data_IF_335960759782
#
_entry.id   IF_335960759782
#
_cell.length_a   1.000
_cell.length_b   1.000
_cell.length_c   1.000
_cell.angle_alpha   90.00
_cell.angle_beta   90.00
_cell.angle_gamma   90.00
#
_symmetry.space_group_name_H-M   'P 1'
#
loop_
_entity.id
_entity.type
_entity.pdbx_description
1 polymer ?
#
# COMPACT_ATOMS: atom_id res chain seq x y z
N UNK A 1 5.25 -39.63 -18.70
CA UNK A 1 6.67 -39.47 -18.25
C UNK A 1 7.09 -37.68 -18.05
N UNK A 2 8.10 -37.32 -17.06
CA UNK A 2 8.44 -36.02 -17.62
C UNK A 2 9.55 -36.16 -18.10
N UNK A 3 10.18 -35.63 -19.07
CA UNK A 3 10.91 -35.70 -19.98
C UNK A 3 12.58 -35.84 -18.92
N UNK A 4 13.16 -35.97 -18.95
CA UNK A 4 14.77 -36.08 -18.34
C UNK A 4 15.88 -34.89 -18.63
N UNK A 5 15.18 -34.67 -20.01
CA UNK A 5 15.87 -33.43 -20.91
C UNK A 5 15.24 -32.60 -21.13
N UNK A 6 15.64 -31.32 -21.24
CA UNK A 6 15.52 -30.27 -22.42
C UNK A 6 15.90 -30.34 -23.86
N UNK A 7 15.38 -30.51 -24.56
CA UNK A 7 15.65 -30.68 -26.09
C UNK A 7 15.37 -29.25 -27.02
N UNK A 8 15.90 -28.98 -27.67
CA UNK A 8 15.86 -28.31 -28.43
C UNK A 8 16.17 -27.98 -30.16
N UNK A 9 15.23 -27.92 -30.89
CA UNK A 9 15.37 -28.17 -32.36
C UNK A 9 15.19 -27.02 -33.20
N UNK A 10 16.53 -26.65 -33.97
CA UNK A 10 16.44 -25.70 -34.75
C UNK A 10 16.86 -24.29 -34.35
N UNK A 11 17.25 -24.02 -33.24
CA UNK A 11 17.72 -22.30 -32.75
C UNK A 11 18.36 -21.48 -33.58
N UNK A 12 17.61 -20.52 -34.05
CA UNK A 12 18.29 -19.77 -35.23
C UNK A 12 18.36 -18.23 -34.80
N UNK A 13 18.01 -17.97 -33.55
CA UNK A 13 17.67 -16.58 -33.12
C UNK A 13 19.35 -15.58 -32.81
N UNK A 14 18.93 -14.86 -33.29
CA UNK A 14 20.38 -13.78 -33.55
C UNK A 14 20.93 -14.91 -34.82
N UNK A 15 22.26 -14.92 -33.63
CA UNK A 15 23.59 -15.74 -34.75
C UNK A 15 23.53 -17.13 -34.91
N UNK A 16 22.66 -17.65 -34.36
CA UNK A 16 22.25 -19.50 -33.94
C UNK A 16 22.34 -19.77 -35.54
N UNK A 17 23.24 -20.76 -35.77
CA UNK A 17 23.05 -21.34 -36.90
C UNK A 17 22.42 -22.73 -36.92
N UNK A 18 20.90 -22.71 -36.94
CA UNK A 18 20.01 -23.83 -36.85
C UNK A 18 20.39 -24.66 -35.98
N UNK A 19 21.01 -24.33 -34.33
CA UNK A 19 21.38 -25.48 -33.47
C UNK A 19 19.89 -26.57 -33.01
N UNK A 20 20.84 -27.64 -32.56
CA UNK A 20 19.99 -28.41 -32.12
C UNK A 20 20.76 -28.65 -31.19
N UNK A 21 20.44 -29.35 -29.52
CA UNK A 21 20.96 -29.59 -28.42
C UNK A 21 19.97 -30.29 -27.30
N UNK A 22 20.41 -31.31 -26.43
CA UNK A 22 19.74 -31.86 -25.33
C UNK A 22 20.65 -31.19 -24.09
N UNK A 23 19.80 -30.84 -23.24
CA UNK A 23 20.20 -30.66 -22.21
C UNK A 23 19.82 -30.83 -21.10
N UNK A 24 20.32 -32.15 -20.13
CA UNK A 24 20.17 -32.18 -18.87
C UNK A 24 19.36 -31.49 -17.83
N UNK A 25 18.05 -31.80 -17.32
CA UNK A 25 17.19 -31.54 -16.81
C UNK A 25 17.84 -31.73 -15.21
N UNK A 26 16.73 -30.74 -14.06
CA UNK A 26 17.76 -31.15 -12.70
C UNK A 26 19.01 -30.88 -12.62
N UNK A 27 19.62 -30.24 -13.46
CA UNK A 27 21.16 -30.55 -13.14
C UNK A 27 21.77 -28.62 -13.29
N UNK A 28 23.16 -28.51 -12.84
CA UNK A 28 23.73 -27.31 -12.91
C UNK A 28 24.74 -27.46 -14.25
N UNK A 29 23.68 -27.00 -15.14
CA UNK A 29 24.49 -26.50 -16.59
C UNK A 29 24.97 -25.31 -17.13
N UNK A 30 26.15 -25.11 -17.52
CA UNK A 30 26.63 -24.06 -18.05
C UNK A 30 27.30 -23.87 -19.44
N UNK A 31 26.75 -22.94 -19.96
CA UNK A 31 26.93 -22.42 -21.27
C UNK A 31 28.17 -21.46 -21.22
N UNK A 32 29.18 -22.28 -21.93
CA UNK A 32 30.54 -21.08 -22.11
C UNK A 32 31.20 -20.90 -23.90
N UNK A 33 32.03 -19.98 -24.04
CA UNK A 33 32.49 -20.02 -25.55
C UNK A 33 32.98 -18.47 -25.87
N UNK A 34 33.22 -18.09 -26.57
CA UNK A 34 34.14 -17.02 -26.77
C UNK A 34 32.78 -15.58 -26.36
N UNK A 35 33.33 -14.22 -26.10
CA UNK A 35 32.57 -13.30 -26.59
C UNK A 35 31.47 -13.39 -28.38
N UNK A 36 30.41 -13.28 -28.04
CA UNK A 36 29.63 -12.92 -29.36
C UNK A 36 29.15 -14.66 -29.83
N UNK A 37 29.51 -15.87 -29.32
CA UNK A 37 29.62 -17.09 -29.45
C UNK A 37 27.80 -17.46 -29.57
N UNK A 38 26.77 -16.68 -29.17
CA UNK A 38 25.33 -17.05 -29.18
C UNK A 38 25.09 -17.48 -27.89
N UNK A 39 25.83 -17.62 -27.00
CA UNK A 39 25.88 -18.11 -25.64
C UNK A 39 24.33 -17.48 -25.15
N UNK A 40 24.49 -16.18 -25.28
CA UNK A 40 23.00 -15.40 -24.84
C UNK A 40 21.90 -15.68 -25.51
N UNK A 41 22.20 -15.54 -27.11
CA UNK A 41 20.76 -15.80 -28.09
C UNK A 41 20.28 -17.14 -27.11
N UNK A 42 21.16 -18.38 -27.47
CA UNK A 42 20.30 -19.47 -26.81
C UNK A 42 19.70 -19.36 -25.36
N UNK A 43 20.26 -18.76 -24.18
CA UNK A 43 20.40 -18.83 -23.11
C UNK A 43 18.89 -17.93 -22.64
N UNK A 44 18.77 -17.01 -23.01
CA UNK A 44 18.00 -15.41 -22.61
C UNK A 44 17.56 -15.65 -24.11
N UNK A 45 17.88 -15.47 -24.89
CA UNK A 45 16.97 -15.02 -26.15
C UNK A 45 15.83 -16.38 -26.53
N UNK A 46 16.30 -17.62 -26.34
CA UNK A 46 15.55 -18.45 -26.82
C UNK A 46 14.78 -19.21 -26.15
N UNK A 47 15.90 -20.19 -24.66
CA UNK A 47 15.21 -20.98 -23.77
C UNK A 47 14.69 -20.11 -23.12
N UNK A 48 14.61 -19.01 -21.93
CA UNK A 48 13.98 -17.98 -21.05
C UNK A 48 13.01 -17.44 -22.34
N UNK A 49 12.81 -17.18 -22.70
CA UNK A 49 11.69 -16.30 -23.61
C UNK A 49 10.71 -16.95 -24.12
N UNK A 50 10.90 -18.35 -24.57
CA UNK A 50 10.00 -19.42 -24.81
C UNK A 50 9.40 -19.66 -23.13
N UNK A 51 10.22 -20.39 -22.85
CA UNK A 51 9.94 -20.90 -21.11
C UNK A 51 9.12 -19.99 -20.25
N UNK A 52 8.92 -17.87 -20.53
CA UNK A 52 8.68 -17.14 -20.14
C UNK A 52 7.17 -17.13 -20.65
N UNK A 53 7.34 -16.87 -22.49
CA UNK A 53 6.40 -17.10 -22.81
C UNK A 53 4.91 -18.58 -22.46
N UNK A 54 5.70 -19.43 -22.55
CA UNK A 54 4.77 -20.63 -22.24
C UNK A 54 3.77 -20.18 -21.01
N UNK A 55 4.75 -19.68 -19.96
CA UNK A 55 4.10 -19.94 -18.67
C UNK A 55 3.06 -18.81 -18.51
N UNK A 56 3.42 -17.47 -19.52
CA UNK A 56 2.08 -16.87 -18.99
C UNK A 56 0.95 -16.99 -19.82
N UNK A 57 1.50 -17.75 -21.43
CA UNK A 57 0.48 -18.26 -22.19
C UNK A 57 -0.54 -18.91 -21.01
N UNK A 58 -0.66 -19.54 -19.97
CA UNK A 58 -1.07 -20.90 -19.32
C UNK A 58 -1.81 -19.63 -18.35
N UNK A 59 -1.86 -18.08 -18.27
CA UNK A 59 -2.19 -17.40 -17.16
C UNK A 59 -3.52 -17.07 -17.91
N UNK A 60 -4.31 -16.14 -17.40
CA UNK A 60 -5.80 -16.08 -17.69
C UNK A 60 -6.06 -15.25 -19.41
N UNK A 61 -7.13 -15.50 -19.83
CA UNK A 61 -7.52 -15.21 -20.96
C UNK A 61 -6.91 -13.53 -21.42
N UNK A 62 -7.19 -12.91 -20.16
CA UNK A 62 -6.76 -11.37 -20.22
C UNK A 62 -4.95 -11.17 -20.21
N UNK A 63 -4.12 -11.85 -19.51
CA UNK A 63 -3.28 -11.90 -20.01
C UNK A 63 -2.87 -12.31 -21.33
N UNK A 64 -3.30 -13.03 -21.87
CA UNK A 64 -2.97 -13.47 -23.35
C UNK A 64 -2.79 -11.68 -24.10
N UNK A 65 -4.01 -11.66 -23.86
CA UNK A 65 -4.17 -10.28 -24.91
C UNK A 65 -2.92 -9.31 -24.79
N UNK A 66 -2.51 -9.52 -23.85
CA UNK A 66 -0.94 -8.51 -23.58
C UNK A 66 0.40 -9.29 -23.96
N UNK A 67 0.12 -10.58 -24.31
CA UNK A 67 1.36 -11.71 -25.03
C UNK A 67 1.59 -11.45 -26.28
N UNK A 68 0.38 -10.99 -26.85
CA UNK A 68 0.46 -11.27 -28.51
C UNK A 68 1.58 -9.95 -28.46
N UNK A 69 2.31 -9.64 -27.89
CA UNK A 69 3.75 -8.08 -28.19
C UNK A 69 5.04 -8.85 -27.89
N UNK A 70 4.84 -10.37 -26.89
CA UNK A 70 6.41 -10.42 -26.91
C UNK A 70 6.70 -12.14 -28.38
N UNK A 71 7.70 -11.46 -29.05
CA UNK A 71 8.17 -11.53 -30.47
C UNK A 71 8.17 -13.12 -29.88
N UNK A 72 7.90 -14.19 -30.58
CA UNK A 72 8.34 -15.68 -30.82
C UNK A 72 9.63 -15.73 -30.85
N UNK A 73 10.61 -16.29 -30.21
CA UNK A 73 11.83 -16.94 -30.83
C UNK A 73 11.99 -17.56 -32.00
N UNK A 74 12.70 -17.62 -32.89
CA UNK A 74 13.24 -18.37 -33.87
C UNK A 74 13.82 -19.69 -33.69
N UNK A 75 12.71 -20.95 -33.20
CA UNK A 75 13.28 -21.78 -33.02
C UNK A 75 11.88 -22.95 -33.44
N UNK A 76 12.51 -24.77 -34.36
CA UNK A 76 11.79 -24.95 -34.49
C UNK A 76 10.55 -25.81 -33.94
N UNK A 77 11.03 -26.36 -32.63
CA UNK A 77 10.41 -26.52 -31.35
C UNK A 77 11.64 -26.93 -29.83
N UNK A 78 10.63 -26.67 -29.04
CA UNK A 78 11.33 -26.95 -27.40
C UNK A 78 10.56 -27.71 -27.04
N UNK A 79 10.69 -28.77 -26.34
CA UNK A 79 10.37 -29.91 -25.19
C UNK A 79 11.15 -30.09 -23.89
N UNK A 80 10.28 -30.19 -23.30
CA UNK A 80 11.02 -30.31 -21.66
C UNK A 80 11.29 -29.27 -21.04
N UNK A 81 10.59 -28.05 -21.37
CA UNK A 81 11.33 -26.66 -21.16
C UNK A 81 9.90 -26.78 -19.75
N UNK A 82 10.32 -25.75 -18.55
CA UNK A 82 9.82 -24.87 -17.64
C UNK A 82 9.63 -23.94 -17.46
N UNK A 83 9.24 -23.22 -16.68
CA UNK A 83 8.44 -22.18 -16.47
C UNK A 83 9.90 -21.76 -15.97
N UNK A 84 10.51 -20.38 -17.48
CA UNK A 84 11.87 -19.87 -16.62
C UNK A 84 11.96 -18.77 -16.21
N UNK A 85 13.20 -18.71 -15.09
CA UNK A 85 12.92 -17.40 -14.56
C UNK A 85 15.20 -16.79 -15.05
N UNK A 86 14.91 -15.35 -15.30
CA UNK A 86 15.71 -14.72 -15.52
C UNK A 86 16.43 -14.65 -14.30
N UNK A 87 17.66 -14.43 -14.20
CA UNK A 87 18.99 -13.93 -12.91
C UNK A 87 19.68 -13.04 -13.81
N UNK A 88 19.78 -11.75 -14.27
CA UNK A 88 20.31 -11.28 -14.99
C UNK A 88 21.23 -10.00 -14.26
N UNK A 89 21.95 -9.24 -14.83
CA UNK A 89 22.59 -8.19 -14.31
C UNK A 89 21.84 -6.56 -14.30
N UNK A 90 20.57 -6.90 -15.40
CA UNK A 90 20.05 -5.47 -15.42
C UNK A 90 19.83 -4.72 -14.27
N UNK A 91 20.25 -3.46 -13.96
CA UNK A 91 20.21 -2.47 -12.87
C UNK A 91 19.15 -2.84 -12.34
N UNK A 92 18.82 -3.09 -10.83
CA UNK A 92 18.05 -2.41 -10.48
C UNK A 92 16.87 -1.29 -10.77
N UNK A 93 15.50 -1.08 -10.63
CA UNK A 93 14.98 -0.03 -10.73
C UNK A 93 15.57 1.27 -9.57
N UNK A 94 15.67 2.00 -10.40
CA UNK A 94 16.63 3.53 -9.76
C UNK A 94 15.33 4.34 -9.07
N UNK A 95 14.45 3.31 -8.16
CA UNK A 95 13.31 4.41 -7.33
C UNK A 95 13.81 4.82 -5.93
N UNK A 96 13.96 6.02 -5.49
CA UNK A 96 14.55 6.45 -4.84
C UNK A 96 14.20 6.44 -3.03
N UNK A 97 12.59 5.85 -3.18
CA UNK A 97 12.35 5.05 -1.87
C UNK A 97 12.07 3.24 -1.96
N UNK A 98 12.95 2.90 -3.14
CA UNK A 98 13.41 1.28 -2.99
C UNK A 98 14.59 0.76 -2.09
N UNK A 99 14.81 0.34 -0.90
CA UNK A 99 16.40 0.04 -0.54
C UNK A 99 15.93 -1.71 0.01
N UNK A 100 17.47 -1.69 0.07
CA UNK A 100 17.62 -3.50 0.47
C UNK A 100 16.24 -3.63 0.91
N UNK A 101 15.75 -3.74 1.99
CA UNK A 101 14.58 -3.67 2.52
C UNK A 101 13.27 -4.43 1.87
N UNK A 102 13.30 -3.29 1.06
CA UNK A 102 11.97 -3.49 0.37
C UNK A 102 12.00 -4.01 -0.80
N UNK A 103 13.33 -4.53 -1.71
CA UNK A 103 13.56 -5.26 -2.80
C UNK A 103 13.55 -6.83 -2.37
N UNK A 104 13.92 -7.02 -0.77
CA UNK A 104 13.58 -8.54 0.00
C UNK A 104 12.72 -8.52 0.52
N UNK A 105 11.34 -7.83 0.63
CA UNK A 105 10.20 -7.64 1.49
C UNK A 105 10.91 -7.82 3.19
N UNK A 106 12.21 -7.96 2.92
CA UNK A 106 12.77 -7.82 4.89
C UNK A 106 11.78 -6.72 5.80
N UNK A 107 11.69 -5.90 5.11
CA UNK A 107 11.14 -4.15 5.44
C UNK A 107 9.76 -4.72 5.89
N UNK A 108 8.74 -5.42 5.00
CA UNK A 108 7.37 -5.68 5.49
C UNK A 108 7.44 -6.54 6.57
N UNK A 109 8.02 -7.31 6.67
CA UNK A 109 8.52 -8.39 7.98
C UNK A 109 8.57 -7.32 9.18
N UNK A 110 9.90 -6.47 9.13
CA UNK A 110 9.87 -5.93 10.15
C UNK A 110 8.60 -4.77 10.58
N UNK A 111 8.01 -4.17 9.00
CA UNK A 111 6.78 -3.27 9.74
C UNK A 111 5.71 -4.70 10.67
N UNK A 112 5.54 -5.44 10.28
CA UNK A 112 4.86 -6.27 11.10
C UNK A 112 5.19 -6.60 12.39
N UNK A 113 6.45 -6.95 12.26
CA UNK A 113 6.77 -7.17 13.65
C UNK A 113 6.70 -6.01 15.15
N UNK A 114 7.21 -4.68 14.13
CA UNK A 114 7.16 -3.71 14.83
C UNK A 114 5.41 -3.10 15.39
N UNK A 115 4.53 -2.86 14.55
CA UNK A 115 3.30 -3.59 14.70
C UNK A 115 2.52 -4.10 15.67
N UNK A 116 2.81 -5.56 15.69
CA UNK A 116 2.70 -6.36 16.58
C UNK A 116 3.55 -6.31 18.35
N UNK A 117 4.54 -6.23 18.64
CA UNK A 117 4.82 -5.92 20.07
C UNK A 117 6.07 -5.18 19.86
N UNK A 118 6.16 -3.84 18.88
CA UNK A 118 6.93 -2.48 19.47
C UNK A 118 6.15 -1.88 20.50
N UNK A 119 6.71 -1.04 21.26
CA UNK A 119 6.69 -0.75 22.53
C UNK A 119 6.14 0.86 22.10
N UNK A 120 5.22 1.72 22.18
CA UNK A 120 5.80 2.73 21.41
C UNK A 120 5.88 4.32 22.71
N UNK A 121 6.69 4.98 22.40
CA UNK A 121 7.30 6.05 23.06
C UNK A 121 7.29 6.97 22.86
N UNK A 122 6.97 7.87 23.24
CA UNK A 122 6.78 9.34 23.05
C UNK A 122 8.17 9.83 22.68
N UNK A 123 8.24 10.60 21.45
CA UNK A 123 9.43 11.24 20.64
C UNK A 123 9.79 12.36 21.89
N UNK A 124 9.40 12.91 22.19
CA UNK A 124 9.82 14.50 23.16
C UNK A 124 10.24 14.10 24.29
N UNK A 125 9.73 13.03 25.61
CA UNK A 125 10.29 13.04 26.84
C UNK A 125 10.41 11.34 26.84
N UNK A 126 10.30 10.72 25.94
CA UNK A 126 10.44 9.27 25.78
C UNK A 126 9.57 8.27 26.90
N UNK A 127 8.53 8.67 27.33
CA UNK A 127 7.51 7.94 28.15
C UNK A 127 6.99 6.83 27.29
N UNK A 128 6.17 6.02 28.12
CA UNK A 128 5.67 5.10 27.36
C UNK A 128 4.24 5.56 26.54
N UNK A 129 3.73 5.12 25.90
CA UNK A 129 2.36 5.92 25.00
C UNK A 129 1.31 4.73 25.34
N UNK A 130 0.24 5.11 26.33
CA UNK A 130 -0.20 3.77 26.77
C UNK A 130 -1.63 4.33 26.26
N UNK A 131 -2.83 4.29 26.74
CA UNK A 131 -4.57 4.24 26.29
C UNK A 131 -4.40 5.58 27.11
N UNK A 132 -5.17 6.18 26.60
CA UNK A 132 -5.92 7.76 27.37
C UNK A 132 -7.48 7.50 27.64
N UNK A 133 -8.00 7.95 28.61
CA UNK A 133 -9.10 7.77 29.00
C UNK A 133 -9.96 9.17 28.24
N UNK A 134 -11.18 9.22 27.65
CA UNK A 134 -12.44 10.23 27.24
C UNK A 134 -12.10 11.34 28.44
N UNK A 135 -12.11 11.15 29.62
CA UNK A 135 -11.27 12.32 30.83
C UNK A 135 -10.19 12.96 30.23
N UNK A 136 -9.30 11.78 30.58
CA UNK A 136 -8.16 12.26 30.14
C UNK A 136 -7.79 13.45 28.82
N UNK A 137 -8.73 13.19 27.79
CA UNK A 137 -8.27 13.79 26.37
C UNK A 137 -8.94 15.26 26.97
N UNK A 138 -10.44 15.51 27.36
CA UNK A 138 -10.95 16.09 27.78
C UNK A 138 -9.83 17.62 28.73
N UNK A 139 -9.46 16.85 29.64
CA UNK A 139 -8.71 17.24 30.77
C UNK A 139 -7.02 17.84 30.13
N UNK A 140 -6.70 17.35 29.08
CA UNK A 140 -5.86 17.85 27.79
C UNK A 140 -6.36 19.10 27.68
N UNK A 141 -7.88 19.20 26.25
CA UNK A 141 -7.93 20.06 26.16
C UNK A 141 -8.58 21.71 27.12
N UNK A 142 -8.89 21.46 27.86
CA UNK A 142 -9.01 22.60 29.10
C UNK A 142 -7.56 22.89 29.47
N UNK A 143 -6.72 22.39 29.52
CA UNK A 143 -5.19 22.54 29.55
C UNK A 143 -4.87 23.77 28.92
N UNK A 144 -5.24 23.57 27.11
CA UNK A 144 -5.16 24.92 26.07
C UNK A 144 -5.60 26.18 26.50
N UNK A 145 -4.91 27.16 26.23
CA UNK A 145 -4.68 28.58 26.49
C UNK A 145 -6.02 29.52 26.31
N UNK A 146 -6.43 30.02 26.79
CA UNK A 146 -7.63 30.74 26.95
C UNK A 146 -8.19 31.46 25.55
N UNK A 147 -9.73 31.11 25.41
CA UNK A 147 -10.01 31.71 23.43
C UNK A 147 -9.70 30.80 22.67
N UNK A 148 -9.12 29.71 23.15
CA UNK A 148 -8.44 28.79 22.07
C UNK A 148 -9.68 28.29 20.95
N UNK A 149 -9.78 28.18 19.62
CA UNK A 149 -10.53 27.68 18.99
C UNK A 149 -10.88 26.26 18.85
N UNK A 150 -11.22 25.55 18.52
CA UNK A 150 -11.15 24.30 18.45
C UNK A 150 -12.58 23.63 17.59
N UNK A 151 -11.96 22.63 16.19
CA UNK A 151 -13.22 21.96 15.45
C UNK A 151 -12.96 20.17 16.49
N UNK A 152 -13.91 20.05 16.44
CA UNK A 152 -14.05 18.64 17.14
C UNK A 152 -14.30 17.67 15.83
N UNK A 153 -13.63 16.81 15.56
CA UNK A 153 -13.73 15.92 14.44
C UNK A 153 -13.86 14.71 14.40
N UNK A 154 -14.90 14.00 14.08
CA UNK A 154 -15.15 12.46 14.52
C UNK A 154 -14.31 11.50 12.52
N UNK A 155 -12.88 11.19 12.92
CA UNK A 155 -12.87 10.64 11.56
C UNK A 155 -13.18 9.01 10.96
N UNK A 156 -14.26 9.13 10.33
CA UNK A 156 -15.23 7.91 9.65
C UNK A 156 -14.21 7.59 8.88
N UNK A 157 -13.63 7.86 7.76
CA UNK A 157 -12.93 7.19 7.16
C UNK A 157 -11.55 7.87 6.91
N UNK A 158 -10.59 6.97 7.06
CA UNK A 158 -8.85 7.62 6.71
C UNK A 158 -8.18 6.47 5.74
N UNK A 159 -8.02 7.28 4.86
CA UNK A 159 -7.22 6.48 3.70
C UNK A 159 -8.29 5.17 2.98
N UNK A 160 -9.43 5.61 2.51
CA UNK A 160 -10.02 4.15 2.01
C UNK A 160 -10.78 4.91 0.72
N UNK A 161 -10.53 3.94 -0.57
CA UNK A 161 -11.07 3.95 -2.06
C UNK A 161 -12.68 3.57 -1.92
N UNK A 162 -13.32 4.40 -2.43
CA UNK A 162 -14.33 4.44 -2.82
C UNK A 162 -15.62 5.74 -2.66
N UNK A 163 -16.76 5.41 -3.10
CA UNK A 163 -17.83 6.76 -3.35
C UNK A 163 -18.27 7.14 -2.00
N UNK A 164 -18.23 5.95 -0.68
CA UNK A 164 -18.65 6.51 0.46
C UNK A 164 -19.99 7.12 0.49
N UNK A 165 -20.61 6.64 -0.43
CA UNK A 165 -22.25 7.61 -0.52
C UNK A 165 -23.04 6.80 0.71
N UNK A 166 -23.06 6.04 1.58
CA UNK A 166 -23.99 5.30 2.28
C UNK A 166 -23.19 6.04 3.61
N UNK A 167 -22.23 6.75 3.75
CA UNK A 167 -21.28 7.41 4.83
C UNK A 167 -22.16 8.54 5.13
N UNK A 168 -22.22 9.25 4.18
CA UNK A 168 -23.48 10.37 4.41
C UNK A 168 -24.26 10.09 4.86
N UNK A 169 -25.04 9.19 4.35
CA UNK A 169 -26.69 9.01 4.25
C UNK A 169 -27.01 8.60 5.63
N UNK A 170 -25.78 7.93 6.12
CA UNK A 170 -25.80 7.62 7.65
C UNK A 170 -25.75 8.73 8.60
N UNK A 171 -24.68 9.59 8.21
CA UNK A 171 -24.02 11.08 8.88
C UNK A 171 -25.45 11.94 9.03
N UNK A 172 -26.14 11.80 7.83
CA UNK A 172 -27.42 12.85 7.43
C UNK A 172 -28.22 12.00 8.99
N UNK A 173 -28.83 10.94 8.72
CA UNK A 173 -29.45 10.44 10.01
C UNK A 173 -29.42 10.43 10.93
N UNK A 174 -28.02 10.63 11.29
CA UNK A 174 -27.47 11.07 12.69
C UNK A 174 -27.49 12.04 13.29
N UNK A 175 -28.17 13.36 12.31
CA UNK A 175 -28.36 14.29 12.64
C UNK A 175 -26.84 15.35 12.13
N UNK A 176 -25.35 14.58 11.62
CA UNK A 176 -24.63 15.84 11.30
C UNK A 176 -25.00 16.73 9.93
N UNK A 177 -25.00 17.68 10.27
CA UNK A 177 -24.98 18.95 9.17
C UNK A 177 -23.80 19.00 8.29
N UNK A 178 -22.53 18.72 9.08
CA UNK A 178 -21.05 19.41 8.33
C UNK A 178 -20.16 17.98 8.72
N UNK A 179 -19.37 17.96 6.97
CA UNK A 179 -18.66 16.44 6.93
C UNK A 179 -17.14 17.70 6.58
N UNK A 180 -15.77 17.18 6.84
CA UNK A 180 -14.25 18.09 6.12
C UNK A 180 -14.23 16.14 5.69
N UNK A 181 -14.04 16.25 4.13
CA UNK A 181 -13.82 15.67 3.03
C UNK A 181 -12.63 16.17 2.07
N UNK A 182 -11.56 15.10 2.61
CA UNK A 182 -10.47 15.41 2.02
C UNK A 182 -9.33 16.90 2.43
N UNK A 183 -9.59 17.34 3.74
CA UNK A 183 -9.02 18.70 4.16
C UNK A 183 -10.22 20.00 4.04
N UNK A 184 -11.49 20.03 2.76
CA UNK A 184 -11.86 20.89 2.74
C UNK A 184 -13.63 20.55 3.42
N UNK A 185 -14.34 21.41 3.97
CA UNK A 185 -15.57 21.47 4.69
C UNK A 185 -16.73 21.57 3.64
N UNK A 186 -18.03 20.49 3.92
CA UNK A 186 -19.12 20.49 2.77
C UNK A 186 -20.16 20.10 4.26
N UNK A 187 -21.10 20.77 3.43
CA UNK A 187 -22.49 20.37 4.08
C UNK A 187 -23.19 18.94 3.56
N UNK A 188 -23.42 18.32 4.32
CA UNK A 188 -23.39 16.49 4.36
C UNK A 188 -24.10 16.61 2.95
N UNK A 189 -25.09 17.41 2.86
CA UNK A 189 -26.02 17.14 1.39
C UNK A 189 -25.42 17.86 0.59
N UNK A 190 -24.79 18.65 0.24
CA UNK A 190 -23.64 19.47 -0.46
C UNK A 190 -22.41 18.49 -1.20
N UNK A 191 -22.01 16.99 -0.43
CA UNK A 191 -20.65 16.58 -0.72
C UNK A 191 -20.79 16.22 -2.00
N UNK A 192 -19.26 16.48 -2.72
CA UNK A 192 -19.34 16.39 -4.29
C UNK A 192 -19.30 14.49 -4.66
N UNK A 193 -19.76 14.37 -5.18
CA UNK A 193 -19.56 12.42 -5.80
C UNK A 193 -18.05 12.26 -5.72
N UNK A 194 -17.96 11.64 -4.65
CA UNK A 194 -16.60 10.76 -4.77
C UNK A 194 -16.04 9.74 -5.60
N UNK A 195 -14.48 9.70 -6.25
CA UNK A 195 -14.21 8.68 -7.37
C UNK A 195 -13.81 7.09 -6.31
N UNK A 196 -14.42 6.84 -6.74
CA UNK A 196 -14.07 5.04 -6.49
C UNK A 196 -12.94 4.40 -6.09
N UNK A 197 -11.75 5.39 -7.11
CA UNK A 197 -10.14 4.82 -7.34
C UNK A 197 -9.41 5.52 -6.65
N UNK A 198 -9.38 6.72 -5.82
CA UNK A 198 -9.07 7.48 -5.06
C UNK A 198 -9.09 7.09 -3.75
N UNK A 199 -7.76 7.77 -2.73
CA UNK A 199 -7.74 7.33 -1.45
C UNK A 199 -9.31 8.70 -1.05
N UNK A 200 -10.08 8.12 -0.19
CA UNK A 200 -10.74 9.67 0.74
C UNK A 200 -10.47 9.80 1.99
N UNK A 201 -10.10 10.91 2.89
CA UNK A 201 -10.74 11.11 4.05
C UNK A 201 -11.91 11.65 3.84
N UNK A 202 -12.40 11.06 5.20
CA UNK A 202 -14.01 11.45 5.91
C UNK A 202 -14.15 11.98 6.84
N UNK A 203 -14.52 13.09 8.07
CA UNK A 203 -14.63 13.35 9.20
C UNK A 203 -15.61 14.06 9.24
N UNK A 204 -16.43 13.92 10.24
CA UNK A 204 -17.75 14.52 10.75
C UNK A 204 -17.17 15.44 11.62
N UNK A 205 -18.22 17.03 11.44
CA UNK A 205 -17.91 17.54 12.52
C UNK A 205 -18.81 17.74 13.40
N UNK A 206 -18.67 17.27 14.62
CA UNK A 206 -19.23 17.21 15.83
C UNK A 206 -19.48 18.68 16.42
N UNK A 207 -18.21 19.52 16.57
CA UNK A 207 -18.62 20.88 17.68
C UNK A 207 -17.40 21.85 17.14
N UNK A 208 -17.79 22.71 17.44
CA UNK A 208 -17.10 23.87 17.46
C UNK A 208 -16.78 24.50 18.71
N UNK A 209 -15.78 24.59 19.18
CA UNK A 209 -15.90 25.21 20.70
C UNK A 209 -14.92 26.35 20.84
N UNK A 210 -14.68 27.26 21.52
CA UNK A 210 -13.66 28.01 22.51
C UNK A 210 -13.53 27.54 23.38
N UNK A 211 -12.42 27.81 23.91
CA UNK A 211 -11.99 26.91 24.98
C UNK A 211 -12.04 28.11 26.40
N UNK A 212 -13.13 27.98 27.43
CA UNK A 212 -13.16 29.35 28.42
C UNK A 212 -12.88 28.21 30.17
N UNK A 213 -12.16 28.89 30.38
CA UNK A 213 -11.86 28.51 31.65
C UNK A 213 -12.97 28.93 32.87
N UNK A 214 -13.10 27.26 33.78
CA UNK A 214 -14.00 27.61 35.04
C UNK A 214 -13.84 29.48 35.37
N UNK A 215 -15.17 29.86 35.68
CA UNK A 215 -15.15 31.27 36.47
C UNK A 215 -15.44 30.43 37.79
N UNK A 216 -15.28 31.00 39.27
CA UNK A 216 -15.14 30.97 40.50
C UNK A 216 -16.58 32.11 40.82
N UNK A 217 -17.81 31.02 41.01
CA UNK A 217 -19.24 32.37 41.36
C UNK A 217 -18.31 33.69 42.67
N UNK A 218 -18.94 34.49 42.04
CA UNK A 218 -18.72 35.93 42.40
C UNK A 218 -19.41 36.05 43.96
N UNK A 219 -20.35 35.09 44.62
CA UNK A 219 -21.06 35.36 45.93
C UNK A 219 -21.25 33.67 46.58
N UNK A 220 -19.92 32.97 45.90
CA UNK A 220 -19.60 31.90 46.83
C UNK A 220 -18.35 31.34 46.37
N UNK A 221 -16.96 31.55 46.60
CA UNK A 221 -15.23 31.21 46.13
C UNK A 221 -15.47 29.83 46.33
N UNK A 222 -16.29 28.72 46.77
CA UNK A 222 -16.07 27.96 47.20
C UNK A 222 -16.64 27.09 45.86
N UNK A 223 -17.63 27.45 45.35
CA UNK A 223 -18.68 26.80 44.47
C UNK A 223 -17.98 27.63 42.64
N UNK A 224 -16.93 26.34 42.02
CA UNK A 224 -16.58 26.35 40.82
C UNK A 224 -17.32 25.75 40.04
N UNK A 225 -17.76 27.31 38.92
CA UNK A 225 -18.95 26.78 37.86
C UNK A 225 -18.39 25.90 37.01
N UNK A 226 -18.59 24.76 36.84
CA UNK A 226 -18.01 23.94 35.39
C UNK A 226 -18.07 24.97 34.50
N UNK A 227 -17.60 24.64 33.67
CA UNK A 227 -17.63 26.20 32.04
C UNK A 227 -18.28 25.43 31.25
N UNK A 228 -19.55 25.68 30.22
CA UNK A 228 -20.58 25.09 29.99
C UNK A 228 -19.64 24.23 28.63
N UNK A 229 -18.71 24.48 28.39
CA UNK A 229 -17.72 23.34 27.32
C UNK A 229 -17.50 22.45 27.70
N UNK A 230 -16.91 22.16 29.39
CA UNK A 230 -16.51 20.70 30.00
C UNK A 230 -17.49 19.48 29.50
N UNK A 231 -18.67 19.93 29.75
CA UNK A 231 -20.00 18.91 29.44
C UNK A 231 -20.20 18.54 28.21
N UNK A 232 -19.92 19.83 26.86
CA UNK A 232 -19.83 19.56 25.64
C UNK A 232 -18.78 18.76 25.10
N UNK A 233 -17.28 18.89 25.91
CA UNK A 233 -16.59 17.85 25.47
C UNK A 233 -16.41 16.82 25.49
N UNK A 234 -17.06 16.01 26.96
CA UNK A 234 -17.62 15.16 27.43
C UNK A 234 -18.24 14.42 26.79
N UNK A 235 -19.25 15.04 26.10
CA UNK A 235 -20.37 13.96 25.42
C UNK A 235 -19.89 14.50 23.46
N UNK A 236 -18.41 15.05 23.47
CA UNK A 236 -18.13 14.88 21.87
C UNK A 236 -17.17 14.24 22.09
N UNK A 237 -16.21 13.44 22.84
CA UNK A 237 -15.17 12.81 22.96
C UNK A 237 -15.29 11.24 22.97
#
# INVERSE_FOLDING_TARGET
MALDKLIIRGAREHNLKNVDLEIPRDQLVVITGLSGSGKSSLAFDTIYAEGQRRYVESLSAYARQFLGLMEKPDVDQIEGLSPAISIDQKGASRNPRSTVGTVTEVYDYLRLLYARIGQPHCPECGAPISQQTATQIVDSIMEMPESSRLMILAPIIKDRKGNHKGVFEDMQKQGYVRARVNGEIYEVTEVPDLDRYKMHNIEAVIDRLVVRLPQTDPDDPDEEIPGTDMTRLSDSV
#
